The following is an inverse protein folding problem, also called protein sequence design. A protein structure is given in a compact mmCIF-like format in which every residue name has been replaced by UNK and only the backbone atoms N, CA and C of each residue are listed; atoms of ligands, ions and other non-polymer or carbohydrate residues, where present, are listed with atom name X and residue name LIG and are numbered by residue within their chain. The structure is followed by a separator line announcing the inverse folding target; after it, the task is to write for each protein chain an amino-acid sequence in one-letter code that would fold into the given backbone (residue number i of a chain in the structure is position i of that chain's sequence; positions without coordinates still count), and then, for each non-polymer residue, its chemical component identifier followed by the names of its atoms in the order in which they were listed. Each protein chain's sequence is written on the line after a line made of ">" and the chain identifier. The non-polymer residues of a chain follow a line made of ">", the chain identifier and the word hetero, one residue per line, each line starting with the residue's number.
data_IF_388125444536
#
_entry.id   IF_388125444536
#
_cell.length_a   1.000
_cell.length_b   1.000
_cell.length_c   1.000
_cell.angle_alpha   90.00
_cell.angle_beta   90.00
_cell.angle_gamma   90.00
#
_symmetry.space_group_name_H-M   'P 1'
#
loop_
_entity.id
_entity.type
_entity.pdbx_description
1 polymer ?
#
# COMPACT_ATOMS: atom_id res chain seq x y z
N UNK A 1 16.53 24.51 28.45
CA UNK A 1 16.16 25.76 27.70
C UNK A 1 16.52 25.13 26.23
N UNK A 2 15.99 25.66 24.87
CA UNK A 2 16.23 25.17 23.13
C UNK A 2 17.34 26.55 22.93
N UNK A 3 18.63 26.01 22.62
CA UNK A 3 19.53 27.07 22.14
C UNK A 3 18.98 27.54 21.20
N UNK A 4 18.53 28.68 20.89
CA UNK A 4 18.42 29.36 19.30
C UNK A 4 18.84 29.62 18.52
N UNK A 5 20.28 29.39 18.39
CA UNK A 5 21.13 29.61 17.52
C UNK A 5 21.25 28.55 16.45
N UNK A 6 20.42 27.17 16.60
CA UNK A 6 20.47 25.97 16.04
C UNK A 6 19.53 26.01 14.52
N UNK A 7 19.70 27.43 13.54
CA UNK A 7 19.33 27.56 12.35
C UNK A 7 18.94 25.80 11.78
N UNK A 8 19.54 25.42 11.55
CA UNK A 8 19.79 23.99 10.77
C UNK A 8 19.26 22.88 11.14
N UNK A 9 19.07 22.77 12.77
CA UNK A 9 18.10 21.78 13.43
C UNK A 9 16.51 22.42 12.92
N UNK A 10 16.34 23.42 13.28
CA UNK A 10 14.81 23.91 12.75
C UNK A 10 14.38 23.78 11.54
N UNK A 11 15.49 23.45 10.48
CA UNK A 11 15.15 24.10 9.18
C UNK A 11 15.08 22.19 9.29
N UNK A 12 15.69 21.42 9.51
CA UNK A 12 16.13 19.94 9.49
C UNK A 12 14.60 19.25 10.11
N UNK A 13 13.87 19.57 11.41
CA UNK A 13 12.72 19.56 11.67
C UNK A 13 11.56 19.87 11.22
N UNK A 14 11.70 20.79 9.93
CA UNK A 14 11.05 21.29 8.99
C UNK A 14 10.86 19.97 7.95
N UNK A 15 11.99 19.66 7.64
CA UNK A 15 12.18 18.93 6.33
C UNK A 15 12.08 17.60 6.56
N UNK A 16 12.67 16.73 7.73
CA UNK A 16 12.48 15.64 8.17
C UNK A 16 11.49 14.75 8.20
N UNK A 17 10.04 15.35 8.30
CA UNK A 17 9.10 14.41 8.52
C UNK A 17 8.44 14.17 7.14
N UNK A 18 8.52 15.62 5.80
CA UNK A 18 8.09 14.94 5.26
C UNK A 18 8.77 13.65 4.36
N UNK A 19 9.86 14.32 4.20
CA UNK A 19 10.78 12.90 3.82
C UNK A 19 10.51 11.77 4.36
N UNK A 20 10.53 11.20 5.68
CA UNK A 20 10.02 9.98 6.20
C UNK A 20 8.50 9.43 6.02
N UNK A 21 7.43 10.34 5.59
CA UNK A 21 6.20 10.14 4.90
C UNK A 21 6.44 10.37 3.79
N UNK A 22 7.09 10.21 3.17
CA UNK A 22 7.45 9.77 1.63
C UNK A 22 8.22 8.89 1.36
N UNK A 23 9.23 8.24 2.25
CA UNK A 23 9.95 6.88 2.34
C UNK A 23 8.76 6.09 2.79
N UNK A 24 8.17 6.62 4.01
CA UNK A 24 6.80 5.54 4.44
C UNK A 24 5.36 5.28 3.28
N UNK A 25 5.52 5.93 2.36
CA UNK A 25 4.70 5.88 1.57
C UNK A 25 4.79 4.86 0.62
N UNK A 26 6.21 4.69 0.10
CA UNK A 26 7.25 4.09 -0.97
C UNK A 26 7.18 2.67 -0.35
N UNK A 27 7.58 2.97 0.98
CA UNK A 27 7.76 1.37 1.20
C UNK A 27 6.75 0.77 1.82
N UNK A 28 5.16 1.46 1.95
CA UNK A 28 4.04 0.82 1.89
C UNK A 28 3.94 0.21 0.32
N UNK A 29 3.85 1.09 -0.09
CA UNK A 29 3.45 0.58 -2.00
C UNK A 29 4.22 -0.99 -1.99
N UNK A 30 5.79 -0.33 -2.02
CA UNK A 30 6.36 -1.86 -2.43
C UNK A 30 5.90 -2.90 -1.16
N UNK A 31 6.05 -3.27 0.34
CA UNK A 31 5.10 -4.02 0.84
C UNK A 31 3.94 -4.63 0.53
N UNK A 32 2.61 -3.87 -0.36
CA UNK A 32 1.65 -4.06 -0.40
C UNK A 32 1.77 -4.98 -1.61
N UNK A 33 2.69 -4.41 -2.89
CA UNK A 33 3.30 -5.31 -3.95
C UNK A 33 3.65 -6.67 -3.27
N UNK A 34 4.73 -6.87 -2.96
CA UNK A 34 5.48 -7.70 -2.42
C UNK A 34 3.81 -8.94 -1.81
N UNK A 35 3.27 -7.95 -1.17
CA UNK A 35 1.90 -9.27 -0.73
C UNK A 35 0.98 -9.65 -1.61
N UNK A 36 0.79 -9.32 -2.59
CA UNK A 36 -0.06 -9.25 -3.47
C UNK A 36 0.85 -10.44 -4.59
N UNK A 37 2.03 -9.98 -4.76
CA UNK A 37 3.28 -11.15 -5.82
C UNK A 37 3.02 -12.60 -4.83
N UNK A 38 3.24 -12.70 -3.20
CA UNK A 38 3.02 -13.96 -2.43
C UNK A 38 1.62 -14.85 -2.38
N UNK A 39 0.31 -13.83 -2.46
CA UNK A 39 -1.01 -14.07 -2.56
C UNK A 39 -0.62 -14.91 -4.31
N UNK A 40 -0.19 -14.08 -5.55
CA UNK A 40 -0.35 -14.63 -6.53
C UNK A 40 0.22 -16.07 -6.39
N UNK A 41 1.28 -16.16 -5.84
CA UNK A 41 2.40 -17.09 -6.14
C UNK A 41 1.46 -18.50 -5.23
N UNK A 42 0.28 -18.27 -4.34
CA UNK A 42 -0.52 -18.85 -3.44
C UNK A 42 -2.03 -19.45 -4.13
N UNK A 43 -2.42 -18.33 -5.52
CA UNK A 43 -3.76 -18.53 -6.07
C UNK A 43 -2.90 -19.55 -7.27
N UNK A 44 -1.97 -18.91 -8.20
CA UNK A 44 -1.49 -19.29 -9.41
C UNK A 44 -2.09 -21.27 -10.05
N UNK A 45 -1.62 -21.71 -8.27
CA UNK A 45 -2.48 -23.58 -9.06
C UNK A 45 -3.50 -23.33 -9.05
N UNK A 46 -4.72 -22.91 -8.75
CA UNK A 46 -5.89 -22.48 -8.85
C UNK A 46 -6.13 -21.67 -10.13
N UNK A 47 -5.25 -21.61 -10.67
CA UNK A 47 -5.60 -20.40 -12.14
C UNK A 47 -6.21 -19.12 -11.60
N UNK A 48 -6.14 -18.76 -10.45
CA UNK A 48 -6.60 -17.53 -9.42
C UNK A 48 -5.20 -16.06 -9.51
N UNK A 49 -5.43 -15.07 -9.27
CA UNK A 49 -4.84 -14.24 -8.71
C UNK A 49 -5.37 -13.11 -7.81
N UNK A 50 -4.50 -12.25 -7.47
CA UNK A 50 -5.63 -11.67 -5.93
C UNK A 50 -6.07 -10.52 -6.77
N UNK A 51 -5.83 -10.33 -8.07
CA UNK A 51 -6.40 -9.13 -8.81
C UNK A 51 -7.34 -9.55 -9.30
N UNK A 52 -8.38 -10.87 -9.07
CA UNK A 52 -9.40 -11.62 -8.86
C UNK A 52 -10.87 -11.33 -8.07
N UNK A 53 -9.73 -10.67 -7.08
CA UNK A 53 -10.97 -10.24 -5.36
C UNK A 53 -10.49 -8.93 -5.25
N UNK A 54 -11.65 -8.29 -5.73
CA UNK A 54 -11.96 -6.88 -5.38
C UNK A 54 -12.42 -6.59 -4.35
N UNK A 55 -12.12 -5.38 -3.50
CA UNK A 55 -12.58 -5.29 -2.17
C UNK A 55 -13.01 -3.60 -2.40
N UNK A 56 -14.33 -3.56 -1.87
CA UNK A 56 -15.55 -2.53 -1.99
C UNK A 56 -15.83 -2.08 -0.69
N UNK A 57 -15.15 -0.81 -0.63
CA UNK A 57 -15.60 -0.32 0.86
C UNK A 57 -17.00 0.20 0.90
N UNK A 58 -17.49 0.55 1.72
CA UNK A 58 -18.69 0.90 1.76
C UNK A 58 -18.90 2.51 2.02
N UNK A 59 -18.41 3.63 1.14
CA UNK A 59 -18.78 4.99 2.23
C UNK A 59 -19.43 5.17 3.31
N UNK A 60 -20.69 4.46 3.24
CA UNK A 60 -21.90 4.80 3.96
C UNK A 60 -21.90 4.21 5.34
N UNK A 61 -21.19 2.88 5.70
CA UNK A 61 -21.29 1.93 6.47
C UNK A 61 -19.92 1.71 7.21
N UNK A 62 -18.94 1.94 6.38
CA UNK A 62 -17.76 1.76 6.56
C UNK A 62 -17.07 -0.11 6.20
N UNK A 63 -18.34 -0.85 6.01
CA UNK A 63 -18.18 -2.26 5.84
C UNK A 63 -17.48 -2.34 4.35
N UNK A 64 -16.73 -3.79 4.68
CA UNK A 64 -15.83 -4.15 2.93
C UNK A 64 -16.58 -5.25 2.67
N UNK A 65 -16.98 -5.72 1.46
CA UNK A 65 -17.39 -6.16 0.57
C UNK A 65 -16.25 -6.77 -0.05
N UNK A 66 -16.33 -8.17 -0.42
CA UNK A 66 -15.13 -8.53 -1.57
C UNK A 66 -16.07 -9.15 -2.81
N UNK A 67 -16.01 -8.50 -4.15
CA UNK A 67 -16.18 -9.02 -5.22
C UNK A 67 -15.32 -9.86 -5.86
N UNK A 68 -15.70 -10.88 -5.95
CA UNK A 68 -14.94 -12.08 -7.26
C UNK A 68 -14.87 -11.49 -8.87
N UNK A 69 -14.07 -11.48 -9.70
CA UNK A 69 -14.16 -10.84 -11.26
C UNK A 69 -13.36 -12.34 -11.49
N UNK A 70 -13.48 -12.67 -12.27
CA UNK A 70 -13.04 -13.93 -13.12
C UNK A 70 -12.89 -13.39 -14.66
N UNK A 71 -11.56 -13.35 -14.61
CA UNK A 71 -10.87 -12.94 -15.94
C UNK A 71 -11.03 -13.77 -16.93
N UNK A 72 -11.30 -14.27 -18.06
CA UNK A 72 -11.71 -15.23 -18.72
C UNK A 72 -10.54 -15.35 -20.00
N UNK A 73 -9.53 -14.55 -19.56
CA UNK A 73 -8.62 -14.65 -20.96
C UNK A 73 -7.07 -15.09 -20.56
N UNK A 74 -7.00 -16.03 -19.54
CA UNK A 74 -5.69 -16.76 -19.02
C UNK A 74 -5.45 -17.79 -19.72
N UNK A 75 -6.01 -18.39 -20.13
CA UNK A 75 -6.09 -19.31 -21.30
C UNK A 75 -5.16 -18.79 -22.58
N UNK A 76 -4.07 -18.97 -22.77
CA UNK A 76 -2.45 -19.29 -23.97
C UNK A 76 -1.53 -20.06 -23.38
#
# INVERSE_FOLDING_TARGET
>A
EKDPSIHQAREACMRLPKQIEERNERLKEEMLGKLKDLGNLVLRPFGLFTENFQIKQDSSTGSYSINFVQNPNNNR
#
